data_IF_684783511711
#
_entry.id   IF_684783511711
#
_cell.length_a   1.000
_cell.length_b   1.000
_cell.length_c   1.000
_cell.angle_alpha   90.00
_cell.angle_beta   90.00
_cell.angle_gamma   90.00
#
_symmetry.space_group_name_H-M   'P 1'
#
loop_
_entity.id
_entity.type
_entity.pdbx_description
1 polymer ?
#
# COMPACT_ATOMS: atom_id res chain seq x y z
N UNK A 1 -12.23 -15.86 -30.68
CA UNK A 1 -11.57 -14.43 -30.91
C UNK A 1 -10.12 -14.90 -30.21
N UNK A 2 -8.83 -14.21 -30.76
CA UNK A 2 -7.43 -14.15 -29.85
C UNK A 2 -7.59 -13.06 -29.65
N UNK A 3 -7.33 -13.28 -28.22
CA UNK A 3 -6.96 -11.81 -27.40
C UNK A 3 -4.84 -11.71 -27.80
N UNK A 4 -5.14 -10.24 -28.33
CA UNK A 4 -3.91 -10.34 -28.51
C UNK A 4 -3.24 -8.95 -27.51
N UNK A 5 -2.29 -9.11 -26.43
CA UNK A 5 -1.62 -8.58 -25.79
C UNK A 5 -1.14 -7.43 -26.05
N UNK A 6 -1.22 -6.11 -25.62
CA UNK A 6 -0.29 -5.34 -25.90
C UNK A 6 1.33 -4.95 -25.69
N UNK A 7 2.61 -4.73 -26.24
CA UNK A 7 3.18 -4.77 -26.00
C UNK A 7 3.72 -3.62 -25.33
N UNK A 8 3.11 -2.45 -24.51
CA UNK A 8 3.36 -1.66 -23.62
C UNK A 8 3.40 -2.11 -22.54
N UNK A 9 2.60 -3.52 -22.16
CA UNK A 9 2.67 -4.33 -20.23
C UNK A 9 3.79 -5.31 -20.95
N UNK A 10 4.96 -5.14 -22.04
CA UNK A 10 5.79 -6.35 -21.88
C UNK A 10 7.02 -5.33 -20.58
N UNK A 11 6.77 -5.56 -19.69
CA UNK A 11 7.68 -4.86 -18.70
C UNK A 11 7.79 -5.58 -17.62
N UNK A 12 9.37 -5.74 -16.87
CA UNK A 12 9.51 -6.67 -15.95
C UNK A 12 8.47 -6.22 -14.17
N UNK A 13 8.69 -7.52 -14.05
CA UNK A 13 7.76 -7.30 -12.94
C UNK A 13 8.26 -6.46 -11.80
N UNK A 14 7.57 -6.65 -10.65
CA UNK A 14 8.13 -6.18 -9.21
C UNK A 14 8.78 -7.15 -8.51
N UNK A 15 10.09 -8.16 -9.21
CA UNK A 15 10.95 -8.84 -8.82
C UNK A 15 11.15 -9.42 -7.05
N UNK A 16 11.14 -8.15 -6.43
CA UNK A 16 11.10 -8.33 -5.17
C UNK A 16 9.68 -9.20 -4.00
N UNK A 17 8.58 -9.33 -4.95
CA UNK A 17 7.63 -10.14 -4.50
C UNK A 17 7.87 -11.34 -4.60
N UNK A 18 8.50 -11.50 -5.65
CA UNK A 18 8.59 -13.10 -6.16
C UNK A 18 9.62 -13.89 -4.09
N UNK A 19 10.47 -12.81 -4.09
CA UNK A 19 11.66 -13.25 -2.87
C UNK A 19 10.56 -12.97 -1.91
N UNK A 20 9.51 -11.91 -1.24
CA UNK A 20 8.86 -11.59 -0.32
C UNK A 20 7.42 -13.14 -0.12
N UNK A 21 7.22 -13.54 -1.36
CA UNK A 21 6.82 -15.01 -1.74
C UNK A 21 7.18 -16.05 -0.91
N UNK A 22 8.26 -16.36 -1.61
CA UNK A 22 9.03 -17.63 -1.08
C UNK A 22 9.73 -16.92 0.70
N UNK A 23 10.44 -16.04 0.86
CA UNK A 23 10.23 -15.78 2.31
C UNK A 23 9.24 -16.61 3.45
N UNK A 24 8.29 -16.25 2.62
CA UNK A 24 6.77 -16.47 3.17
C UNK A 24 6.52 -18.27 3.22
N UNK A 25 6.79 -18.71 2.25
CA UNK A 25 6.57 -19.86 1.87
C UNK A 25 7.45 -20.49 3.32
N UNK A 26 8.62 -20.26 3.25
CA UNK A 26 9.63 -20.81 3.80
C UNK A 26 9.59 -20.72 5.19
N UNK A 27 8.57 -19.96 5.78
CA UNK A 27 8.25 -19.05 7.58
C UNK A 27 7.05 -20.54 7.41
N UNK A 28 6.26 -19.83 6.55
CA UNK A 28 4.77 -21.08 7.09
C UNK A 28 5.05 -22.53 6.99
N UNK A 29 6.40 -22.88 6.27
CA UNK A 29 6.53 -24.44 6.71
C UNK A 29 8.19 -24.50 7.91
N UNK A 30 7.76 -23.65 8.68
CA UNK A 30 8.56 -23.54 10.12
C UNK A 30 10.03 -23.51 9.87
N UNK A 31 11.03 -22.89 8.93
CA UNK A 31 12.33 -22.71 8.75
C UNK A 31 12.12 -21.35 9.23
N UNK A 32 13.05 -20.88 10.38
CA UNK A 32 14.22 -19.54 10.26
C UNK A 32 14.22 -19.08 8.72
N UNK A 33 13.10 -17.78 8.71
CA UNK A 33 14.07 -16.74 7.73
C UNK A 33 14.23 -15.24 8.44
N UNK A 34 15.27 -14.64 8.31
CA UNK A 34 15.24 -13.30 8.55
C UNK A 34 14.99 -12.40 6.96
N UNK A 35 14.34 -11.93 6.84
CA UNK A 35 13.82 -11.18 5.45
C UNK A 35 14.24 -9.94 5.75
N UNK A 36 15.51 -9.79 4.72
CA UNK A 36 16.22 -8.37 4.42
C UNK A 36 15.13 -7.73 3.13
N UNK A 37 14.24 -8.36 2.34
CA UNK A 37 13.77 -8.14 0.78
C UNK A 37 12.68 -6.64 1.38
N UNK A 38 12.03 -6.89 2.43
CA UNK A 38 10.71 -5.78 2.08
C UNK A 38 11.44 -4.61 2.50
N UNK A 39 10.68 -3.72 1.48
CA UNK A 39 11.02 -2.49 1.74
C UNK A 39 9.95 -1.58 2.26
N UNK A 40 9.15 -2.41 3.02
CA UNK A 40 7.93 -1.56 3.83
C UNK A 40 8.49 -1.25 5.35
N UNK A 41 8.08 -0.45 6.29
CA UNK A 41 8.24 -0.32 7.09
C UNK A 41 7.62 -1.42 8.42
N UNK A 42 7.85 -2.01 9.40
CA UNK A 42 6.99 -3.14 10.79
C UNK A 42 6.03 -2.63 11.29
N UNK A 43 6.38 -0.84 11.76
CA UNK A 43 5.67 -0.41 12.03
C UNK A 43 3.79 -0.19 11.70
N UNK A 44 2.91 -0.23 12.66
CA UNK A 44 1.76 0.19 11.99
C UNK A 44 2.08 1.45 11.63
N UNK A 45 0.30 1.84 11.34
CA UNK A 45 -0.03 3.37 10.81
C UNK A 45 0.46 4.26 12.58
N UNK A 46 0.18 5.47 12.63
CA UNK A 46 0.43 6.21 14.21
C UNK A 46 -1.25 6.00 14.44
N UNK A 47 -1.70 6.08 16.03
CA UNK A 47 -2.45 6.23 16.59
C UNK A 47 -3.31 7.40 16.21
N UNK A 48 -2.89 8.18 15.80
CA UNK A 48 -3.96 9.55 15.48
C UNK A 48 -4.68 9.09 14.10
N UNK A 49 -4.00 8.34 13.28
CA UNK A 49 -4.19 8.17 11.57
C UNK A 49 -5.21 6.90 11.99
N UNK A 50 -5.00 6.14 12.87
CA UNK A 50 -5.97 5.05 13.18
C UNK A 50 -7.37 5.21 13.74
N UNK A 51 -7.09 6.18 14.68
CA UNK A 51 -8.58 6.62 14.81
C UNK A 51 -9.41 7.01 14.18
N UNK A 52 -8.91 8.62 13.35
CA UNK A 52 -9.19 9.40 12.56
C UNK A 52 -10.41 8.14 11.45
N UNK A 53 -9.40 7.05 10.53
CA UNK A 53 -9.96 6.38 9.81
C UNK A 53 -11.15 5.65 10.93
N UNK A 54 -10.76 5.04 11.86
CA UNK A 54 -11.74 4.39 12.55
C UNK A 54 -13.68 5.44 12.79
N UNK A 55 -12.85 6.79 13.22
CA UNK A 55 -14.06 7.46 13.04
C UNK A 55 -14.89 8.13 11.74
N UNK A 56 -13.84 7.85 10.64
CA UNK A 56 -14.37 8.19 9.29
C UNK A 56 -15.43 6.83 9.02
N UNK A 57 -15.48 5.78 9.60
CA UNK A 57 -16.06 4.82 9.03
C UNK A 57 -17.11 4.14 10.12
N UNK A 58 -17.41 5.03 11.14
CA UNK A 58 -18.43 5.20 12.03
C UNK A 58 -19.32 6.21 11.27
N UNK A 59 -18.65 7.56 10.86
CA UNK A 59 -19.55 8.66 10.37
C UNK A 59 -20.35 7.93 8.86
N UNK A 60 -19.59 7.11 8.27
CA UNK A 60 -19.81 6.62 6.90
C UNK A 60 -19.97 7.70 5.97
N UNK A 61 -18.39 8.31 6.31
CA UNK A 61 -17.83 9.24 5.51
C UNK A 61 -16.87 8.40 4.43
N UNK A 62 -17.11 7.85 3.64
CA UNK A 62 -16.25 6.97 2.31
C UNK A 62 -17.04 7.18 1.12
N UNK A 63 -17.15 7.73 0.55
CA UNK A 63 -17.95 8.10 -0.86
C UNK A 63 -16.87 8.66 -1.70
N UNK A 64 -16.66 8.68 -3.07
CA UNK A 64 -15.87 9.34 -3.81
C UNK A 64 -15.71 10.93 -3.16
N UNK A 65 -14.61 10.81 -3.68
CA UNK A 65 -14.07 12.56 -3.18
C UNK A 65 -13.95 13.43 -4.51
N UNK A 66 -13.37 14.80 -4.29
CA UNK A 66 -12.46 15.40 -5.52
C UNK A 66 -10.90 14.54 -6.45
N UNK A 67 -11.34 14.37 -7.90
CA UNK A 67 -10.71 14.29 -8.31
C UNK A 67 -9.16 14.55 -8.01
N UNK A 68 -8.82 15.79 -7.74
CA UNK A 68 -7.09 16.15 -6.48
C UNK A 68 -7.27 15.74 -5.45
N UNK A 69 -8.42 15.06 -4.48
CA UNK A 69 -8.48 14.43 -3.26
C UNK A 69 -8.86 15.65 -2.48
N UNK A 70 -8.86 15.07 -0.98
CA UNK A 70 -9.81 15.65 -0.40
C UNK A 70 -9.21 17.59 0.20
N UNK A 71 -9.75 18.64 -0.34
CA UNK A 71 -9.18 19.74 0.44
C UNK A 71 -8.38 19.96 1.02
N UNK A 72 -9.11 19.37 2.56
CA UNK A 72 -7.87 19.84 4.24
C UNK A 72 -7.08 18.91 3.88
N UNK A 73 -6.86 18.00 2.97
CA UNK A 73 -5.44 17.21 3.07
C UNK A 73 -4.51 17.73 2.30
N UNK A 74 -4.68 18.76 0.90
CA UNK A 74 -4.23 19.10 0.58
C UNK A 74 -3.42 20.21 0.91
N UNK A 75 -4.22 20.98 1.72
CA UNK A 75 -4.10 22.27 2.44
C UNK A 75 -3.03 21.54 3.81
N UNK A 76 -3.16 20.53 4.50
CA UNK A 76 -2.72 20.09 5.27
C UNK A 76 -0.69 19.85 5.06
N UNK A 77 -0.90 19.00 4.11
CA UNK A 77 0.44 18.29 3.31
C UNK A 77 1.13 20.36 2.76
N UNK A 78 0.46 20.73 2.57
CA UNK A 78 1.11 22.09 1.63
C UNK A 78 1.62 23.08 3.09
N UNK A 79 0.85 23.21 4.35
CA UNK A 79 1.54 23.72 5.51
C UNK A 79 2.43 23.06 5.87
N UNK A 80 2.62 21.61 5.42
CA UNK A 80 3.78 20.67 6.32
C UNK A 80 5.26 21.25 5.67
N UNK A 81 4.99 21.50 4.65
CA UNK A 81 6.50 21.75 3.70
C UNK A 81 6.49 23.56 4.11
N UNK A 82 5.78 24.55 4.23
CA UNK A 82 5.83 26.14 4.59
C UNK A 82 6.51 26.39 5.62
#
# INVERSE_FOLDING_TARGET
MVVSLSRRGEVEPFHAMDILAEANRLKAKGVPVVSMAVGQPSDPAPAGVRQAATNALKMGRIGYTDALGLSGLREAIAQHYA
#
